data_IF_725081604635
#
_entry.id   IF_725081604635
#
_cell.length_a   1.000
_cell.length_b   1.000
_cell.length_c   1.000
_cell.angle_alpha   90.00
_cell.angle_beta   90.00
_cell.angle_gamma   90.00
#
_symmetry.space_group_name_H-M   'P 1'
#
loop_
_entity.id
_entity.type
_entity.pdbx_description
1 polymer ?
#
# COMPACT_ATOMS: atom_id res chain seq x y z
N UNK A 1 -14.44 17.81 -8.29
CA UNK A 1 -13.44 17.76 -8.68
C UNK A 1 -12.44 19.02 -8.54
N UNK A 2 -11.29 18.21 -7.38
CA UNK A 2 -10.58 19.45 -7.20
C UNK A 2 -9.01 18.78 -7.87
N UNK A 3 -8.31 19.83 -8.77
CA UNK A 3 -6.98 19.40 -9.01
C UNK A 3 -5.64 19.28 -8.09
N UNK A 4 -5.28 18.40 -7.44
CA UNK A 4 -4.40 17.89 -6.53
C UNK A 4 -2.51 18.98 -6.84
N UNK A 5 -2.57 20.24 -6.20
CA UNK A 5 -1.34 20.87 -6.32
C UNK A 5 -0.65 20.76 -5.51
N UNK A 6 -0.60 19.43 -5.05
CA UNK A 6 0.26 18.86 -3.88
C UNK A 6 1.26 18.20 -4.39
N UNK A 7 2.38 17.80 -3.75
CA UNK A 7 3.54 17.09 -3.71
C UNK A 7 3.08 15.42 -4.08
N UNK A 8 2.01 15.69 -3.66
CA UNK A 8 1.37 13.97 -3.91
C UNK A 8 1.08 13.30 -5.68
N UNK A 9 1.00 14.50 -6.66
CA UNK A 9 1.13 14.51 -8.06
C UNK A 9 2.08 13.60 -8.74
N UNK A 10 3.59 13.95 -7.82
CA UNK A 10 4.52 13.26 -7.96
C UNK A 10 4.57 11.46 -7.82
N UNK A 11 3.48 11.12 -7.13
CA UNK A 11 3.04 9.93 -7.31
C UNK A 11 2.12 9.02 -7.96
N UNK A 12 1.55 10.02 -9.30
CA UNK A 12 0.52 9.84 -9.68
C UNK A 12 -1.16 10.25 -9.12
N UNK A 13 -0.72 11.19 -7.68
CA UNK A 13 -2.32 11.06 -7.13
C UNK A 13 -2.98 13.22 -7.42
N UNK A 14 -3.31 12.85 -8.71
CA UNK A 14 -3.53 14.19 -9.01
C UNK A 14 -4.80 14.87 -8.99
N UNK A 15 -5.32 14.18 -8.23
CA UNK A 15 -6.99 14.61 -8.10
C UNK A 15 -7.62 14.15 -6.93
N UNK A 16 -9.00 14.88 -6.50
CA UNK A 16 -9.35 14.59 -5.57
C UNK A 16 -10.83 14.11 -5.75
N UNK A 17 -11.27 13.40 -5.41
CA UNK A 17 -12.87 13.27 -5.85
C UNK A 17 -13.92 14.11 -5.13
N UNK A 18 -13.82 14.13 -4.28
CA UNK A 18 -14.27 15.05 -3.32
C UNK A 18 -14.22 17.06 -3.42
N UNK A 19 -14.66 18.05 -3.69
CA UNK A 19 -14.71 19.22 -3.90
C UNK A 19 -14.92 20.13 -2.43
N UNK A 20 -14.94 19.19 -1.29
CA UNK A 20 -14.79 19.64 -0.16
C UNK A 20 -13.75 20.68 0.46
N UNK A 21 -13.14 21.57 1.16
CA UNK A 21 -12.26 22.54 1.81
C UNK A 21 -11.40 21.00 2.86
N UNK A 22 -10.11 20.97 2.34
CA UNK A 22 -9.67 20.15 3.46
C UNK A 22 -9.77 20.61 4.59
N UNK A 23 -10.22 19.57 5.66
CA UNK A 23 -9.95 19.67 6.99
C UNK A 23 -8.27 20.17 7.22
N UNK A 24 -7.76 19.28 7.09
CA UNK A 24 -5.75 19.38 7.07
C UNK A 24 -5.82 18.36 8.39
N UNK A 25 -5.05 19.26 9.37
CA UNK A 25 -4.44 17.92 10.31
C UNK A 25 -3.40 17.05 9.84
N UNK A 26 -2.92 16.29 11.04
CA UNK A 26 -2.07 15.77 11.14
C UNK A 26 -2.21 14.20 11.59
N UNK A 27 -1.80 12.89 10.86
CA UNK A 27 -1.75 11.17 11.59
C UNK A 27 -0.47 11.38 12.21
N UNK A 28 -0.83 9.92 13.44
CA UNK A 28 0.34 9.16 13.88
C UNK A 28 1.61 10.24 14.58
N UNK A 29 0.70 11.28 15.39
CA UNK A 29 1.47 11.85 16.48
C UNK A 29 2.06 10.68 17.59
N UNK A 30 0.83 9.98 17.95
CA UNK A 30 1.80 8.84 18.59
C UNK A 30 0.98 7.09 18.19
N UNK A 31 1.28 7.03 18.83
CA UNK A 31 0.98 5.26 18.38
C UNK A 31 -0.49 5.25 18.72
N UNK A 32 -0.89 5.97 19.26
CA UNK A 32 -2.67 5.50 20.15
C UNK A 32 -3.49 6.34 19.38
N UNK A 33 -3.04 7.08 18.43
CA UNK A 33 -3.77 8.12 17.25
C UNK A 33 -4.11 7.24 16.06
N UNK A 34 -3.36 5.96 16.36
CA UNK A 34 -3.47 5.17 14.92
C UNK A 34 -3.64 3.51 15.48
N UNK A 35 -5.17 2.70 15.55
CA UNK A 35 -5.72 1.72 15.81
C UNK A 35 -5.71 0.80 14.77
N UNK A 36 -5.21 -0.05 14.34
CA UNK A 36 -5.18 -0.89 13.44
C UNK A 36 -6.06 -2.44 14.20
N UNK A 37 -7.53 -3.11 13.57
CA UNK A 37 -7.93 -4.29 14.10
C UNK A 37 -8.02 -4.92 12.84
N UNK A 38 -7.83 -6.19 12.52
CA UNK A 38 -7.85 -6.99 11.39
C UNK A 38 -9.23 -7.50 11.74
N UNK A 39 -9.84 -7.36 10.51
CA UNK A 39 -11.14 -8.46 10.26
C UNK A 39 -10.66 -10.13 9.82
N UNK A 40 -10.25 -10.83 10.19
CA UNK A 40 -9.67 -12.36 10.21
C UNK A 40 -10.42 -13.04 9.58
N UNK A 41 -10.32 -13.67 8.30
CA UNK A 41 -10.63 -15.08 8.20
C UNK A 41 -10.65 -16.03 9.11
N UNK A 42 -11.55 -16.73 9.84
CA UNK A 42 -11.24 -17.21 11.28
C UNK A 42 -10.71 -18.44 10.49
N UNK A 43 -9.27 -19.28 11.08
CA UNK A 43 -9.36 -20.52 10.97
C UNK A 43 -10.72 -21.49 11.55
N UNK A 44 -10.97 -22.78 10.92
CA UNK A 44 -11.80 -23.46 11.62
C UNK A 44 -11.45 -24.09 12.97
N UNK A 45 -11.86 -23.67 14.16
CA UNK A 45 -11.89 -24.37 15.25
C UNK A 45 -12.22 -26.12 15.41
N UNK A 46 -10.73 -26.76 15.48
CA UNK A 46 -10.87 -28.29 14.98
C UNK A 46 -9.68 -28.45 16.75
N UNK A 47 -10.78 -29.43 17.94
CA UNK A 47 -9.85 -29.80 19.01
C UNK A 47 -8.91 -30.65 18.67
N UNK A 48 -8.04 -30.43 19.60
CA UNK A 48 -6.30 -31.72 19.16
C UNK A 48 -5.83 -31.03 18.06
N UNK A 49 -5.85 -29.94 17.31
CA UNK A 49 -5.23 -29.27 16.13
C UNK A 49 -4.04 -28.65 16.63
N UNK A 50 -3.34 -29.27 15.93
CA UNK A 50 -1.48 -28.78 16.38
C UNK A 50 -1.03 -27.25 16.43
N UNK A 51 -2.38 -26.38 15.90
CA UNK A 51 -2.31 -25.13 16.10
C UNK A 51 -2.89 -24.35 17.32
N UNK A 52 -2.53 -23.45 17.58
CA UNK A 52 -3.22 -22.58 18.70
C UNK A 52 -3.33 -21.16 17.81
N UNK A 53 -4.65 -21.00 17.44
CA UNK A 53 -4.80 -19.38 17.15
C UNK A 53 -5.70 -18.29 18.28
N UNK A 54 -4.54 -17.61 18.56
CA UNK A 54 -4.77 -16.42 19.25
C UNK A 54 -5.21 -15.18 18.50
N UNK A 55 -5.66 -14.27 19.51
CA UNK A 55 -5.63 -12.55 19.09
C UNK A 55 -4.74 -11.72 19.95
N UNK A 56 -3.64 -11.29 18.91
CA UNK A 56 -2.34 -10.78 19.61
C UNK A 56 -2.37 -8.86 19.41
N UNK A 57 -2.89 -8.93 20.44
CA UNK A 57 -2.53 -6.81 20.35
C UNK A 57 -1.13 -6.56 20.57
N UNK A 58 -0.16 -5.30 19.97
CA UNK A 58 0.95 -5.07 20.19
C UNK A 58 0.83 -3.64 19.95
N UNK A 59 1.43 -2.98 20.86
CA UNK A 59 1.82 -1.57 20.91
C UNK A 59 3.45 -1.38 20.09
N UNK A 60 3.07 -0.35 19.07
CA UNK A 60 4.83 -0.08 19.00
C UNK A 60 5.90 -0.82 18.74
N UNK A 61 5.25 -2.31 17.81
CA UNK A 61 5.94 -3.30 17.39
C UNK A 61 6.19 -3.69 16.32
N UNK A 62 7.45 -3.71 15.63
CA UNK A 62 7.67 -4.20 13.85
C UNK A 62 7.18 -5.54 13.87
N UNK A 63 6.60 -5.91 12.91
CA UNK A 63 6.11 -7.53 12.81
C UNK A 63 7.19 -8.54 12.75
N UNK A 64 8.27 -8.31 12.00
CA UNK A 64 9.30 -9.42 12.11
C UNK A 64 10.09 -9.82 13.36
N UNK A 65 10.07 -8.04 14.36
CA UNK A 65 10.73 -8.48 15.50
C UNK A 65 9.78 -9.03 16.54
N UNK A 66 8.25 -9.06 16.77
CA UNK A 66 7.91 -9.37 17.55
C UNK A 66 7.59 -11.17 17.15
N UNK A 67 7.53 -11.19 15.89
CA UNK A 67 7.11 -13.00 15.58
C UNK A 67 9.00 -13.91 16.15
N UNK A 68 10.04 -12.97 15.65
CA UNK A 68 11.09 -13.52 16.60
C UNK A 68 11.07 -13.39 18.55
N UNK A 69 10.22 -12.42 18.76
CA UNK A 69 10.42 -12.80 20.16
C UNK A 69 9.45 -13.30 20.52
N UNK A 70 8.23 -13.74 20.27
CA UNK A 70 6.98 -14.86 20.55
C UNK A 70 7.79 -15.89 20.27
N UNK A 71 8.33 -16.52 18.75
CA UNK A 71 8.77 -17.41 18.75
C UNK A 71 9.81 -18.10 19.74
N UNK A 72 10.71 -17.57 19.92
CA UNK A 72 11.88 -17.17 21.22
C UNK A 72 11.79 -17.39 22.35
N UNK A 73 10.27 -17.01 23.00
CA UNK A 73 9.84 -16.93 23.98
C UNK A 73 9.22 -18.32 24.13
N UNK A 74 8.75 -18.91 22.79
CA UNK A 74 7.77 -20.49 22.72
C UNK A 74 8.47 -20.99 22.67
N UNK A 75 10.32 -21.06 22.15
CA UNK A 75 10.95 -21.95 21.93
C UNK A 75 10.74 -22.54 20.74
N UNK A 76 10.02 -22.18 19.75
CA UNK A 76 9.37 -22.90 18.33
C UNK A 76 10.27 -21.87 17.36
N UNK A 77 10.19 -22.83 16.05
CA UNK A 77 10.62 -21.92 14.78
C UNK A 77 9.76 -20.75 14.63
N UNK A 78 10.63 -19.33 13.93
CA UNK A 78 9.49 -18.54 13.22
C UNK A 78 8.45 -19.18 12.07
N UNK A 79 8.78 -19.65 11.42
CA UNK A 79 8.28 -20.54 10.59
C UNK A 79 6.99 -21.11 11.12
N UNK A 80 6.78 -21.58 12.17
CA UNK A 80 5.77 -22.13 13.24
C UNK A 80 4.53 -20.87 13.22
N UNK A 81 5.09 -19.65 13.60
CA UNK A 81 3.91 -18.57 13.66
C UNK A 81 4.01 -18.08 12.14
N UNK A 82 2.10 -18.38 12.33
CA UNK A 82 1.51 -18.15 11.15
C UNK A 82 1.10 -16.32 11.40
N UNK A 83 0.46 -15.74 10.55
CA UNK A 83 -0.32 -14.48 10.51
C UNK A 83 -0.66 -14.34 8.79
N UNK A 84 -1.71 -13.47 9.18
CA UNK A 84 -2.36 -12.82 7.80
C UNK A 84 -1.71 -11.72 7.03
N UNK A 85 -1.30 -10.80 7.54
CA UNK A 85 -0.08 -9.93 6.91
C UNK A 85 0.49 -8.67 8.06
N UNK A 86 1.19 -8.26 7.79
CA UNK A 86 1.77 -6.87 8.36
C UNK A 86 1.15 -5.77 8.91
N UNK A 87 1.41 -5.60 9.90
CA UNK A 87 0.60 -3.88 10.20
C UNK A 87 1.79 -3.20 10.64
N UNK A 88 1.14 -1.39 10.82
CA UNK A 88 2.39 -0.62 10.71
C UNK A 88 2.95 -0.46 12.26
N UNK A 89 4.38 -0.43 12.64
CA UNK A 89 4.77 -0.32 13.66
C UNK A 89 4.75 0.29 14.04
N UNK A 90 4.03 1.81 14.17
CA UNK A 90 3.75 3.56 15.26
C UNK A 90 2.17 2.96 14.87
N UNK A 91 1.53 2.15 15.94
CA UNK A 91 0.27 1.79 15.91
C UNK A 91 0.13 0.91 17.11
N UNK A 92 -0.60 1.03 17.91
CA UNK A 92 -1.28 -0.05 18.25
C UNK A 92 -2.50 -1.16 17.40
N UNK A 93 -2.11 -2.57 17.09
CA UNK A 93 -2.15 -3.02 15.69
C UNK A 93 -2.95 -4.52 16.73
N UNK A 94 -4.08 -4.95 16.73
CA UNK A 94 -4.81 -6.34 17.14
C UNK A 94 -5.13 -6.97 15.74
N UNK A 95 -4.86 -8.80 15.68
CA UNK A 95 -4.23 -9.53 14.74
C UNK A 95 -4.51 -10.89 15.52
N UNK A 96 -5.10 -11.87 14.41
CA UNK A 96 -4.86 -12.97 14.08
C UNK A 96 -3.52 -13.52 14.22
N UNK A 97 -3.38 -14.79 15.23
CA UNK A 97 -1.86 -15.19 14.97
C UNK A 97 -2.02 -16.44 15.13
N UNK A 98 -0.94 -17.51 15.03
CA UNK A 98 -1.37 -18.85 15.00
C UNK A 98 0.16 -19.22 15.03
N UNK A 99 0.30 -20.01 16.12
CA UNK A 99 1.46 -20.64 16.67
C UNK A 99 1.28 -22.48 17.00
N UNK A 100 2.04 -22.56 16.00
CA UNK A 100 2.40 -24.38 16.77
C UNK A 100 2.76 -24.46 18.52
N UNK A 101 1.97 -24.71 19.39
CA UNK A 101 2.81 -24.44 20.39
C UNK A 101 0.79 -24.74 21.30
N UNK A 102 0.89 -25.57 22.06
CA UNK A 102 -0.36 -26.06 23.52
C UNK A 102 -0.78 -24.46 23.47
N UNK A 103 -2.08 -24.29 23.70
CA UNK A 103 -2.71 -23.26 23.94
C UNK A 103 -2.67 -22.47 25.35
N UNK A 104 -2.35 -23.53 26.62
CA UNK A 104 -1.89 -23.00 27.71
C UNK A 104 -0.28 -22.10 27.67
N UNK A 105 0.41 -22.79 26.55
CA UNK A 105 1.85 -22.20 26.54
C UNK A 105 1.83 -20.35 26.17
N UNK A 106 0.83 -21.01 24.88
CA UNK A 106 0.26 -19.55 24.06
C UNK A 106 0.01 -18.29 25.40
N UNK A 107 -0.91 -18.88 25.64
CA UNK A 107 -1.67 -17.73 26.68
C UNK A 107 -1.02 -17.08 28.06
N UNK A 108 0.19 -18.21 28.12
CA UNK A 108 1.03 -17.63 29.19
C UNK A 108 2.14 -16.64 28.77
N UNK A 109 2.24 -16.20 27.95
CA UNK A 109 3.22 -15.02 26.79
C UNK A 109 3.06 -13.90 27.74
N UNK A 110 4.25 -13.64 28.24
CA UNK A 110 4.82 -12.07 28.49
C UNK A 110 5.58 -11.54 27.92
N UNK A 111 5.27 -10.59 27.25
CA UNK A 111 6.08 -9.87 26.60
C UNK A 111 5.53 -7.88 26.81
N UNK A 112 6.17 -7.19 26.83
CA UNK A 112 5.91 -6.11 26.78
C UNK A 112 5.23 -5.20 25.93
N UNK A 113 4.37 -4.71 26.09
CA UNK A 113 3.47 -3.63 25.12
C UNK A 113 2.54 -5.11 24.29
N UNK A 114 2.29 -6.18 24.48
CA UNK A 114 1.92 -7.28 23.93
C UNK A 114 1.20 -8.20 24.72
N UNK A 115 -0.51 -8.19 24.41
CA UNK A 115 -1.37 -9.21 25.24
C UNK A 115 -1.72 -10.31 24.07
N UNK A 116 -2.21 -10.95 24.47
CA UNK A 116 -2.77 -12.48 23.57
C UNK A 116 -3.88 -12.78 24.69
N UNK A 117 -5.15 -13.20 23.76
CA UNK A 117 -6.28 -13.05 24.30
C UNK A 117 -6.81 -14.41 23.05
N UNK A 118 -7.70 -15.10 23.53
CA UNK A 118 -9.00 -15.54 22.69
C UNK A 118 -8.60 -16.96 22.00
N UNK A 119 -7.52 -17.67 22.92
CA UNK A 119 -7.33 -19.10 22.31
C UNK A 119 -8.06 -20.10 21.74
N UNK A 120 -7.61 -20.63 20.66
CA UNK A 120 -8.69 -22.07 20.51
C UNK A 120 -7.46 -23.13 19.42
N UNK A 121 -7.58 -24.32 19.47
CA UNK A 121 -7.11 -25.05 18.76
C UNK A 121 -7.47 -24.77 17.15
N UNK A 122 -6.81 -25.26 16.22
CA UNK A 122 -6.98 -25.22 14.56
C UNK A 122 -6.25 -26.28 14.22
N UNK A 123 -6.47 -26.49 12.92
CA UNK A 123 -5.93 -27.28 12.23
C UNK A 123 -4.89 -26.86 11.43
N UNK A 124 -4.98 -25.74 10.89
CA UNK A 124 -4.45 -25.20 9.66
C UNK A 124 -3.47 -23.80 10.20
N UNK A 125 -2.67 -23.29 9.76
CA UNK A 125 -1.77 -21.99 10.13
C UNK A 125 -2.53 -20.96 9.70
N UNK A 126 -2.59 -19.44 9.95
CA UNK A 126 -2.82 -18.49 9.12
C UNK A 126 -1.34 -18.17 8.33
N UNK A 127 -2.11 -18.25 7.06
CA UNK A 127 -0.88 -17.20 5.65
C UNK A 127 -1.15 -16.40 5.47
N UNK A 128 -0.43 -15.24 4.84
CA UNK A 128 -0.42 -14.22 4.13
C UNK A 128 -1.80 -14.08 3.03
N UNK A 129 -2.80 -13.33 3.37
CA UNK A 129 -3.91 -13.23 2.53
C UNK A 129 -5.01 -13.71 3.13
N UNK A 130 -4.91 -14.50 4.24
CA UNK A 130 -6.32 -14.99 5.30
C UNK A 130 -7.03 -13.96 6.08
N UNK A 131 -6.78 -12.68 5.65
CA UNK A 131 -7.54 -11.75 6.35
C UNK A 131 -8.97 -11.06 5.13
N UNK A 132 -9.89 -10.51 5.65
CA UNK A 132 -10.82 -9.55 5.03
C UNK A 132 -10.22 -8.15 4.69
N UNK A 133 -10.25 -7.73 5.58
CA UNK A 133 -9.76 -6.40 5.64
C UNK A 133 -9.26 -5.53 7.53
N UNK A 134 -9.31 -4.63 7.34
CA UNK A 134 -8.86 -4.04 8.94
C UNK A 134 -9.89 -3.14 8.82
N UNK A 135 -10.50 -2.95 10.46
CA UNK A 135 -10.71 -1.67 10.80
C UNK A 135 -9.97 -0.66 12.00
N UNK A 136 -10.25 0.52 11.31
CA UNK A 136 -9.10 1.65 11.39
C UNK A 136 -9.93 2.56 12.85
N UNK A 137 -9.31 3.26 13.94
CA UNK A 137 -9.49 4.22 14.44
C UNK A 137 -8.06 4.95 14.31
N UNK A 138 -8.51 6.11 14.04
CA UNK A 138 -7.40 6.97 13.77
C UNK A 138 -7.52 8.27 14.40
N UNK A 139 -6.88 8.84 14.72
CA UNK A 139 -7.27 10.71 15.27
C UNK A 139 -6.66 11.38 14.11
N UNK A 140 -7.03 12.57 13.78
CA UNK A 140 -6.83 13.51 12.82
C UNK A 140 -6.50 15.16 13.97
N UNK A 141 -5.50 14.79 14.36
CA UNK A 141 -5.14 16.31 15.11
C UNK A 141 -4.62 17.24 14.54
N UNK A 142 -5.41 18.68 14.96
CA UNK A 142 -4.77 19.87 14.88
C UNK A 142 -4.97 19.95 12.99
N UNK A 143 -6.72 20.24 13.28
CA UNK A 143 -7.20 20.67 11.98
C UNK A 143 -6.95 22.03 11.58
N UNK A 144 -7.25 22.30 10.85
CA UNK A 144 -7.06 23.76 10.20
C UNK A 144 -8.58 24.43 10.20
N UNK A 145 -9.50 23.60 9.73
CA UNK A 145 -10.88 24.31 9.93
C UNK A 145 -11.58 24.26 11.31
N UNK A 146 -12.53 25.10 11.35
CA UNK A 146 -13.03 24.74 12.96
C UNK A 146 -14.26 25.35 13.08
N UNK A 147 -15.70 24.77 13.77
CA UNK A 147 -16.97 24.82 14.34
C UNK A 147 -17.50 24.46 13.02
N UNK A 148 -18.03 25.30 12.50
CA UNK A 148 -19.44 24.96 11.75
C UNK A 148 -18.63 24.07 10.21
N UNK A 149 -17.15 24.95 10.02
CA UNK A 149 -17.05 25.05 8.52
C UNK A 149 -16.34 23.59 8.39
N UNK A 150 -15.50 23.39 9.51
CA UNK A 150 -15.40 21.54 9.87
C UNK A 150 -16.51 20.60 9.54
N UNK A 151 -17.28 20.75 10.38
CA UNK A 151 -17.98 19.56 9.94
C UNK A 151 -19.12 19.89 8.72
N UNK A 152 -19.11 21.22 8.65
CA UNK A 152 -19.76 20.51 7.19
C UNK A 152 -18.16 20.23 6.17
N UNK A 153 -17.40 20.59 5.84
CA UNK A 153 -16.96 19.64 5.08
C UNK A 153 -16.38 18.40 5.44
N UNK A 154 -16.78 17.83 6.76
CA UNK A 154 -16.71 16.65 6.91
C UNK A 154 -18.03 15.52 6.54
N UNK A 155 -19.32 16.18 6.93
CA UNK A 155 -20.61 16.17 6.25
C UNK A 155 -20.94 15.79 5.07
N UNK A 156 -20.42 16.52 3.76
CA UNK A 156 -20.29 17.20 2.71
C UNK A 156 -18.90 15.41 2.12
N UNK A 157 -17.79 15.93 2.68
CA UNK A 157 -17.41 14.77 1.94
C UNK A 157 -17.62 12.80 2.19
N UNK A 158 -18.09 13.05 3.25
CA UNK A 158 -18.65 11.68 3.97
C UNK A 158 -19.87 11.22 3.37
N UNK A 159 -20.82 12.49 2.87
CA UNK A 159 -21.74 11.98 1.97
C UNK A 159 -21.56 11.91 0.50
N UNK A 160 -20.55 12.60 -0.10
CA UNK A 160 -20.15 12.30 -1.46
C UNK A 160 -19.48 10.11 -1.27
N UNK A 161 -18.38 10.09 -0.49
CA UNK A 161 -17.48 9.12 -0.31
C UNK A 161 -19.14 7.97 -0.19
N UNK A 162 -19.89 8.35 0.63
CA UNK A 162 -21.11 7.03 0.86
C UNK A 162 -22.17 7.01 -0.60
N UNK A 163 -22.15 7.97 -0.93
CA UNK A 163 -22.70 8.35 -2.40
C UNK A 163 -22.69 7.47 -3.35
N UNK A 164 -20.61 7.62 -3.69
CA UNK A 164 -19.74 6.97 -4.47
C UNK A 164 -19.82 5.42 -3.80
N UNK A 165 -20.17 4.77 -2.91
CA UNK A 165 -20.21 3.53 -2.08
C UNK A 165 -18.65 2.92 -1.60
N UNK A 166 -17.91 4.70 -1.71
CA UNK A 166 -16.28 4.10 -1.48
C UNK A 166 -15.85 5.34 -1.58
N UNK A 167 -14.11 4.94 -1.88
CA UNK A 167 -13.33 6.07 -2.27
C UNK A 167 -12.33 5.82 -3.32
N UNK A 168 -11.64 6.37 -4.19
CA UNK A 168 -10.68 6.29 -4.84
C UNK A 168 -9.74 5.51 -4.59
N UNK A 169 -9.59 4.17 -4.96
CA UNK A 169 -8.33 3.06 -4.49
C UNK A 169 -7.17 3.08 -5.17
N UNK A 170 -6.24 4.52 -4.65
CA UNK A 170 -5.01 5.09 -5.03
C UNK A 170 -4.26 4.00 -3.98
N UNK A 171 -2.99 4.23 -4.62
CA UNK A 171 -1.80 3.96 -3.77
C UNK A 171 -1.18 4.90 -2.96
N UNK A 172 -1.43 4.66 -1.52
CA UNK A 172 -1.04 6.04 -0.96
C UNK A 172 0.55 5.84 -0.57
N UNK A 173 1.34 7.24 -0.45
CA UNK A 173 2.89 7.22 -0.16
C UNK A 173 3.57 6.54 0.60
N UNK A 174 2.98 5.39 1.20
CA UNK A 174 3.73 4.43 1.93
C UNK A 174 4.31 3.58 0.61
N UNK A 175 3.60 3.49 -0.61
CA UNK A 175 3.75 2.18 -1.39
C UNK A 175 5.13 3.25 -2.20
N UNK A 176 5.20 4.64 -2.23
CA UNK A 176 6.17 5.13 -2.76
C UNK A 176 7.54 5.72 -1.78
N UNK A 177 7.74 5.40 -0.70
CA UNK A 177 8.75 5.49 0.45
C UNK A 177 8.02 6.95 1.36
N UNK A 178 7.74 6.74 2.38
CA UNK A 178 6.96 8.22 3.17
C UNK A 178 7.66 9.23 3.31
N UNK A 179 9.53 8.94 3.16
CA UNK A 179 10.50 10.32 3.19
C UNK A 179 10.93 10.52 1.88
N UNK A 180 11.08 9.59 1.31
CA UNK A 180 11.72 9.54 -0.50
C UNK A 180 11.18 8.91 -1.30
N UNK A 181 9.92 9.44 -1.74
CA UNK A 181 9.35 8.97 -2.59
C UNK A 181 9.86 8.03 -4.00
N UNK A 182 10.86 7.65 -4.05
CA UNK A 182 11.28 7.38 -5.18
C UNK A 182 10.83 5.81 -5.60
N UNK A 183 10.71 4.93 -5.09
CA UNK A 183 10.75 3.76 -4.91
C UNK A 183 9.93 3.10 -6.63
N UNK A 184 9.25 4.57 -7.22
CA UNK A 184 8.48 4.21 -8.59
C UNK A 184 9.58 4.11 -9.48
N UNK A 185 10.50 5.40 -9.19
CA UNK A 185 11.67 5.68 -10.30
C UNK A 185 12.32 5.06 -10.46
N UNK A 186 13.12 4.21 -9.36
CA UNK A 186 13.90 2.85 -9.16
C UNK A 186 13.20 2.01 -10.09
N UNK A 187 12.26 1.43 -10.39
CA UNK A 187 11.20 0.89 -10.80
C UNK A 187 11.15 0.90 -12.13
N UNK A 188 10.72 2.65 -12.64
CA UNK A 188 10.86 3.07 -13.68
C UNK A 188 12.36 2.40 -14.54
N UNK A 189 13.14 2.78 -14.11
CA UNK A 189 14.61 2.91 -14.62
C UNK A 189 15.00 1.36 -14.72
N UNK A 190 14.43 0.28 -13.69
CA UNK A 190 14.83 -1.06 -14.07
C UNK A 190 14.28 -1.36 -15.46
N UNK A 191 12.83 -1.31 -15.46
CA UNK A 191 11.88 -1.78 -16.47
C UNK A 191 12.57 -1.19 -18.02
N UNK A 192 12.80 0.07 -17.99
CA UNK A 192 13.36 0.37 -19.27
C UNK A 192 15.16 0.09 -19.23
N UNK A 193 15.64 -0.55 -18.71
CA UNK A 193 16.66 -1.08 -18.65
C UNK A 193 17.81 -0.62 -18.03
N UNK A 194 17.63 0.82 -18.00
CA UNK A 194 18.58 1.72 -17.69
C UNK A 194 19.05 1.18 -16.05
N UNK A 195 20.00 0.02 -15.23
CA UNK A 195 20.42 -0.13 -13.99
C UNK A 195 21.23 0.43 -13.32
N UNK A 196 22.24 1.84 -14.24
CA UNK A 196 22.41 2.87 -14.07
C UNK A 196 21.53 3.58 -12.93
N UNK A 197 20.91 4.12 -13.95
CA UNK A 197 19.71 5.17 -13.30
C UNK A 197 19.40 4.62 -12.09
N UNK A 198 18.68 3.22 -12.10
CA UNK A 198 18.16 2.91 -11.12
C UNK A 198 18.83 2.84 -9.90
N UNK A 199 20.15 2.52 -10.18
CA UNK A 199 21.25 2.13 -8.68
C UNK A 199 21.39 3.74 -7.96
N UNK A 200 21.62 4.58 -9.14
CA UNK A 200 21.79 6.25 -9.02
C UNK A 200 20.52 7.06 -8.15
N UNK A 201 19.30 6.46 -8.72
CA UNK A 201 18.33 6.92 -8.14
C UNK A 201 18.06 6.39 -6.76
N UNK A 202 18.34 5.22 -6.80
CA UNK A 202 18.06 4.48 -4.74
C UNK A 202 19.19 4.89 -4.21
N UNK A 203 20.31 4.61 -4.24
CA UNK A 203 21.47 5.41 -2.80
C UNK A 203 21.96 6.47 -3.46
N UNK A 204 22.22 7.40 -4.63
CA UNK A 204 22.15 8.71 -4.61
C UNK A 204 20.68 9.64 -4.35
N UNK A 205 20.53 10.85 -5.23
CA UNK A 205 19.27 11.59 -5.52
C UNK A 205 18.61 11.62 -4.11
N UNK A 206 19.46 12.73 -3.59
CA UNK A 206 19.22 13.81 -2.37
C UNK A 206 17.69 14.49 -2.15
N UNK A 207 16.86 14.14 -1.25
CA UNK A 207 15.58 14.88 -0.91
C UNK A 207 15.76 15.53 0.16
N UNK A 208 15.26 17.25 0.40
CA UNK A 208 15.45 18.31 1.50
C UNK A 208 14.62 17.31 3.10
N UNK A 209 13.65 16.06 2.66
CA UNK A 209 13.25 15.86 3.67
C UNK A 209 14.32 15.12 4.65
N UNK A 210 15.45 14.18 3.63
CA UNK A 210 16.44 13.60 4.65
C UNK A 210 17.41 14.69 5.46
N UNK A 211 18.01 13.99 6.56
CA UNK A 211 19.06 14.66 6.94
C UNK A 211 20.18 15.60 6.42
N UNK A 212 20.92 16.26 6.86
CA UNK A 212 21.78 16.81 5.98
C UNK A 212 23.02 16.18 5.84
N UNK A 213 23.73 15.37 6.95
CA UNK A 213 24.43 13.95 6.75
C UNK A 213 24.37 13.10 5.72
N UNK A 214 23.19 12.60 5.68
CA UNK A 214 22.49 11.54 4.31
C UNK A 214 22.54 12.11 2.86
N UNK A 215 22.14 13.46 2.86
CA UNK A 215 21.74 14.49 1.68
C UNK A 215 23.42 14.99 1.45
N UNK A 216 24.27 14.91 2.43
CA UNK A 216 25.80 15.64 1.93
C UNK A 216 26.36 14.18 1.19
N UNK A 217 26.46 13.11 1.59
CA UNK A 217 26.20 11.65 1.28
C UNK A 217 25.77 11.06 0.09
N UNK A 218 24.55 11.45 -0.48
CA UNK A 218 23.78 11.26 -1.62
C UNK A 218 24.53 11.90 -2.33
N UNK A 219 24.42 13.24 -2.65
CA UNK A 219 25.15 14.16 -3.18
C UNK A 219 26.62 14.03 -3.86
N UNK A 220 27.53 13.78 -2.62
CA UNK A 220 29.11 13.39 -3.09
C UNK A 220 29.02 11.90 -3.56
N UNK A 221 27.75 10.74 -3.57
CA UNK A 221 28.49 10.04 -4.87
C UNK A 221 27.42 10.14 -5.95
N UNK A 222 26.47 10.94 -5.68
CA UNK A 222 26.13 11.71 -7.38
C UNK A 222 27.11 12.53 -8.02
N UNK A 223 28.18 13.55 -8.07
CA UNK A 223 29.09 13.96 -8.57
C UNK A 223 30.29 13.40 -9.00
N UNK A 224 30.55 12.28 -7.76
CA UNK A 224 32.12 11.93 -7.86
C UNK A 224 31.85 10.51 -8.53
N UNK A 225 30.71 9.53 -8.46
CA UNK A 225 30.97 8.23 -8.85
C UNK A 225 31.74 7.17 -8.00
N UNK A 226 32.39 7.84 -7.31
CA UNK A 226 33.00 6.68 -6.45
C UNK A 226 32.85 6.28 -5.40
N UNK A 227 32.37 4.96 -5.99
CA UNK A 227 31.78 3.92 -5.25
C UNK A 227 32.79 3.60 -4.07
N UNK A 228 33.97 3.05 -4.30
CA UNK A 228 34.92 2.97 -3.10
C UNK A 228 34.95 4.05 -2.06
N UNK A 229 34.51 5.21 -2.26
CA UNK A 229 35.30 6.07 -1.07
C UNK A 229 33.96 6.35 -0.49
N UNK A 230 32.77 6.13 -1.31
CA UNK A 230 31.40 6.55 -0.74
C UNK A 230 31.37 5.59 0.46
N UNK A 231 32.49 4.01 0.69
CA UNK A 231 31.78 3.44 2.09
C UNK A 231 32.52 3.89 3.21
N UNK A 232 33.13 5.04 3.17
CA UNK A 232 33.59 6.06 4.35
C UNK A 232 32.67 6.98 5.09
N UNK A 233 31.93 7.88 4.15
CA UNK A 233 31.01 8.39 4.40
C UNK A 233 29.64 8.24 4.25
N UNK A 234 28.87 7.27 3.90
CA UNK A 234 27.82 6.87 3.77
C UNK A 234 27.29 6.02 5.21
N UNK A 235 26.35 7.47 5.67
CA UNK A 235 25.68 6.34 6.95
C UNK A 235 25.21 5.17 7.34
N UNK A 236 26.10 4.39 7.97
CA UNK A 236 25.63 2.90 8.54
C UNK A 236 24.32 2.87 8.79
N UNK A 237 23.70 3.35 8.86
CA UNK A 237 21.55 3.36 9.11
C UNK A 237 21.46 2.90 7.35
N UNK A 238 22.18 3.61 6.37
CA UNK A 238 21.59 3.21 5.04
C UNK A 238 22.11 1.78 4.77
N UNK A 239 21.77 0.70 5.39
CA UNK A 239 21.93 -0.46 5.09
C UNK A 239 22.10 -1.11 3.81
N UNK A 240 20.97 -0.43 2.87
CA UNK A 240 20.87 -1.42 1.22
C UNK A 240 21.74 -0.49 0.85
N UNK A 241 21.98 0.65 0.64
CA UNK A 241 22.67 1.59 -0.07
C UNK A 241 23.67 1.11 -0.07
N UNK A 242 24.72 1.20 1.14
CA UNK A 242 26.02 0.49 1.86
C UNK A 242 26.04 -0.99 0.86
N UNK A 243 24.73 -1.42 0.62
CA UNK A 243 24.87 -2.75 0.08
C UNK A 243 25.37 -2.53 -1.40
N UNK A 244 25.22 -2.06 -2.03
CA UNK A 244 24.69 -1.81 -3.44
C UNK A 244 26.47 -1.01 -3.66
N UNK A 245 26.17 -0.12 -2.89
CA UNK A 245 27.86 0.93 -2.90
C UNK A 245 28.95 -0.13 -3.18
N UNK A 246 28.76 -0.63 -1.71
CA UNK A 246 29.72 -1.81 -1.63
C UNK A 246 29.60 -2.99 -3.11
N UNK A 247 29.05 -3.18 -3.85
CA UNK A 247 29.02 -4.10 -4.46
C UNK A 247 29.76 -3.73 -6.01
N UNK A 248 29.21 -2.29 -5.79
CA UNK A 248 29.86 -1.62 -6.95
C UNK A 248 30.95 -1.28 -7.02
N UNK A 249 31.62 -0.77 -5.95
CA UNK A 249 33.37 -0.27 -5.48
C UNK A 249 34.15 -2.03 -5.86
N UNK A 250 33.50 -3.42 -5.79
CA UNK A 250 34.22 -4.42 -6.02
C UNK A 250 34.30 -4.92 -7.79
N UNK A 251 32.94 -4.08 -7.92
CA UNK A 251 32.47 -4.77 -9.44
C UNK A 251 31.79 -3.36 -10.29
N UNK A 252 32.92 -2.61 -10.91
CA UNK A 252 32.34 -1.45 -11.53
C UNK A 252 31.85 -1.90 -12.63
N UNK A 253 30.50 -1.20 -12.68
CA UNK A 253 29.75 -0.82 -13.95
C UNK A 253 28.74 -1.86 -14.27
N UNK A 254 28.94 -2.95 -12.76
CA UNK A 254 27.39 -3.79 -12.76
C UNK A 254 26.44 -3.95 -11.92
N UNK A 255 25.59 -2.68 -12.37
CA UNK A 255 24.90 -1.80 -11.62
C UNK A 255 23.40 -3.15 -11.94
N UNK A 256 23.36 -3.90 -12.73
CA UNK A 256 22.37 -4.93 -12.44
C UNK A 256 23.12 -5.81 -11.25
N UNK A 257 23.74 -6.35 -11.26
CA UNK A 257 24.40 -7.25 -10.21
C UNK A 257 24.51 -6.54 -8.69
N UNK A 258 24.34 -5.13 -9.14
CA UNK A 258 24.11 -4.18 -7.56
C UNK A 258 22.81 -3.92 -7.13
N UNK A 259 21.95 -3.95 -7.74
CA UNK A 259 20.60 -4.27 -7.15
C UNK A 259 20.07 -5.80 -7.35
N UNK A 260 20.65 -6.51 -7.62
CA UNK A 260 20.53 -8.42 -7.22
C UNK A 260 21.25 -8.49 -5.85
N UNK A 261 21.70 -8.14 -5.58
CA UNK A 261 22.20 -8.37 -4.12
C UNK A 261 21.13 -7.86 -3.25
N UNK A 262 20.09 -6.92 -3.39
CA UNK A 262 18.96 -6.63 -2.35
C UNK A 262 18.30 -7.94 -1.99
N UNK A 263 17.84 -8.02 -1.45
CA UNK A 263 16.91 -8.96 -0.63
C UNK A 263 15.50 -8.91 -2.19
N UNK A 264 14.87 -10.01 -2.31
CA UNK A 264 14.18 -10.19 -3.48
C UNK A 264 12.51 -9.41 -3.05
N UNK A 265 12.43 -9.47 -1.68
CA UNK A 265 11.12 -8.75 -1.71
C UNK A 265 11.19 -7.05 -1.94
N UNK A 266 12.38 -6.67 -1.74
CA UNK A 266 13.17 -5.46 -2.01
C UNK A 266 13.16 -5.26 -3.73
N UNK A 267 13.63 -5.94 -4.41
CA UNK A 267 13.84 -6.01 -5.56
C UNK A 267 12.21 -5.96 -6.47
N UNK A 268 11.50 -7.10 -6.05
CA UNK A 268 10.09 -6.92 -6.56
C UNK A 268 8.93 -5.54 -6.02
N UNK A 269 9.33 -4.71 -5.20
CA UNK A 269 9.53 -3.54 -4.53
C UNK A 269 9.33 -2.71 -5.50
N UNK A 270 10.31 -2.50 -6.26
CA UNK A 270 10.72 -1.12 -7.41
C UNK A 270 9.65 -1.24 -8.35
N UNK A 271 9.18 -2.56 -8.87
CA UNK A 271 8.32 -2.79 -10.62
C UNK A 271 6.97 -2.40 -10.23
N UNK A 272 6.80 -2.87 -8.69
CA UNK A 272 5.48 -3.16 -8.20
C UNK A 272 5.15 -1.57 -8.01
N UNK A 273 6.25 -0.82 -7.40
CA UNK A 273 5.75 0.66 -6.87
C UNK A 273 5.62 1.64 -8.56
N UNK A 274 6.40 1.18 -9.08
CA UNK A 274 6.21 1.82 -10.90
C UNK A 274 4.64 1.54 -11.30
N UNK A 275 4.36 0.06 -11.02
CA UNK A 275 2.92 -0.75 -11.65
C UNK A 275 1.68 -0.11 -10.88
N UNK A 276 2.03 1.14 -9.39
CA UNK A 276 1.40 1.51 -8.43
C UNK A 276 1.21 2.96 -9.33
N UNK A 277 2.22 3.57 -9.49
CA UNK A 277 2.25 4.84 -10.10
C UNK A 277 1.39 5.04 -11.36
N UNK A 278 1.68 4.09 -12.19
CA UNK A 278 0.55 4.10 -13.83
C UNK A 278 -0.88 3.80 -13.18
N UNK A 279 -1.08 2.77 -12.35
CA UNK A 279 -2.45 2.73 -11.74
C UNK A 279 -2.95 4.24 -11.16
N UNK A 280 -2.38 4.97 -10.33
CA UNK A 280 -2.48 6.46 -9.89
C UNK A 280 -2.81 7.20 -10.99
N UNK A 281 -1.80 7.20 -11.39
CA UNK A 281 -2.19 8.39 -12.99
C UNK A 281 -3.77 7.68 -13.93
N UNK A 282 -3.82 6.32 -14.16
CA UNK A 282 -4.78 6.11 -14.97
C UNK A 282 -6.42 6.55 -13.92
N UNK A 283 -6.45 6.27 -12.74
CA UNK A 283 -7.71 6.88 -11.70
C UNK A 283 -7.37 7.86 -11.73
N UNK A 284 -6.90 8.68 -11.20
CA UNK A 284 -6.60 10.52 -11.51
C UNK A 284 -7.27 10.84 -13.35
N UNK A 285 -6.95 10.02 -14.08
CA UNK A 285 -7.55 10.50 -15.09
C UNK A 285 -8.88 10.03 -15.56
N UNK A 286 -9.29 8.78 -15.15
CA UNK A 286 -10.73 8.57 -15.31
C UNK A 286 -12.03 9.62 -14.45
N UNK A 287 -11.08 10.04 -12.97
CA UNK A 287 -12.18 10.90 -12.73
C UNK A 287 -11.84 12.50 -13.61
N UNK A 288 -10.62 12.24 -13.84
CA UNK A 288 -10.51 13.72 -14.32
C UNK A 288 -11.76 13.91 -15.93
N UNK A 289 -12.03 12.84 -16.37
CA UNK A 289 -12.98 12.79 -17.31
C UNK A 289 -14.43 12.77 -16.83
N UNK A 290 -14.13 12.59 -15.71
CA UNK A 290 -15.42 12.64 -14.97
C UNK A 290 -16.73 11.11 -15.34
N UNK A 291 -15.62 10.05 -15.85
CA UNK A 291 -16.44 8.77 -15.81
C UNK A 291 -16.29 8.00 -14.34
N UNK A 292 -17.35 6.89 -14.00
CA UNK A 292 -17.79 6.61 -13.04
C UNK A 292 -17.04 5.82 -12.48
N UNK A 293 -16.72 5.59 -10.96
CA UNK A 293 -15.92 4.29 -10.46
C UNK A 293 -16.80 3.58 -9.71
N UNK A 294 -17.82 4.02 -9.55
CA UNK A 294 -18.99 3.11 -8.79
C UNK A 294 -20.06 2.04 -9.96
N UNK A 295 -20.06 2.32 -11.19
CA UNK A 295 -20.68 1.40 -12.15
C UNK A 295 -19.89 1.68 -13.57
N UNK A 296 -20.10 0.32 -14.39
CA UNK A 296 -19.09 0.22 -15.60
C UNK A 296 -19.61 1.18 -16.72
N UNK A 297 -18.65 0.97 -17.99
CA UNK A 297 -18.97 1.56 -19.32
C UNK A 297 -18.73 0.79 -19.64
N UNK A 298 -18.86 0.57 -21.17
CA UNK A 298 -18.76 -0.49 -22.13
C UNK A 298 -17.14 -0.43 -22.33
N UNK A 299 -16.56 -1.58 -22.56
CA UNK A 299 -15.04 -1.27 -22.68
C UNK A 299 -14.56 -1.89 -21.55
N UNK A 300 -15.04 -1.33 -20.09
CA UNK A 300 -14.28 -1.51 -18.95
C UNK A 300 -13.85 -3.05 -18.51
N UNK A 301 -12.86 -3.37 -17.86
CA UNK A 301 -13.10 -4.97 -17.31
C UNK A 301 -13.33 -4.68 -15.77
N UNK A 302 -14.62 -5.53 -15.21
CA UNK A 302 -14.98 -5.92 -13.88
C UNK A 302 -14.09 -6.81 -13.39
N UNK A 303 -14.15 -6.86 -11.80
CA UNK A 303 -13.76 -8.35 -11.10
C UNK A 303 -14.44 -8.43 -10.40
N UNK A 304 -15.00 -10.06 -10.26
CA UNK A 304 -16.02 -10.24 -9.63
C UNK A 304 -15.59 -10.03 -7.95
N UNK A 305 -16.60 -10.22 -7.33
CA UNK A 305 -15.93 -9.89 -5.95
C UNK A 305 -16.68 -11.76 -5.12
N UNK A 306 -15.89 -11.64 -4.42
CA UNK A 306 -16.41 -13.05 -3.88
C UNK A 306 -17.25 -13.39 -2.16
N UNK A 307 -17.70 -14.77 -1.94
CA UNK A 307 -18.67 -13.84 -0.69
C UNK A 307 -18.19 -13.07 0.66
N UNK A 308 -16.85 -12.86 0.90
CA UNK A 308 -16.27 -12.00 1.70
C UNK A 308 -16.18 -10.88 1.49
N UNK A 309 -16.90 -10.21 0.14
CA UNK A 309 -16.32 -9.06 -0.28
C UNK A 309 -15.26 -8.27 -0.71
N UNK A 310 -14.42 -9.57 -1.24
CA UNK A 310 -12.58 -9.44 -2.13
C UNK A 310 -13.06 -9.56 -3.33
N UNK A 311 -12.34 -8.77 -4.30
CA UNK A 311 -12.57 -8.66 -5.62
C UNK A 311 -11.72 -9.84 -5.93
N UNK A 312 -11.76 -10.75 -7.18
CA UNK A 312 -11.43 -11.70 -7.65
C UNK A 312 -10.10 -10.74 -8.79
N UNK A 313 -8.71 -11.35 -9.03
CA UNK A 313 -8.00 -10.38 -9.80
C UNK A 313 -7.50 -10.99 -10.65
N UNK A 314 -7.75 -12.29 -10.61
CA UNK A 314 -7.16 -13.46 -11.77
C UNK A 314 -8.36 -13.45 -12.65
N UNK A 315 -9.84 -13.14 -12.28
CA UNK A 315 -11.00 -13.66 -13.68
C UNK A 315 -11.87 -12.22 -13.73
N UNK A 316 -10.89 -11.48 -14.33
CA UNK A 316 -11.49 -10.11 -14.72
C UNK A 316 -12.26 -10.27 -15.90
N UNK A 317 -13.55 -9.60 -16.19
CA UNK A 317 -14.95 -9.67 -17.24
C UNK A 317 -15.02 -8.73 -18.04
N UNK A 318 -14.90 -8.55 -19.27
CA UNK A 318 -14.90 -7.57 -20.20
C UNK A 318 -16.27 -6.78 -20.10
N UNK A 319 -16.26 -6.04 -20.46
CA UNK A 319 -18.21 -5.44 -20.01
C UNK A 319 -18.47 -5.00 -21.66
N UNK A 320 -19.14 -5.60 -22.52
CA UNK A 320 -19.85 -5.10 -23.49
C UNK A 320 -21.10 -4.45 -23.46
N UNK A 321 -21.47 -4.07 -24.59
CA UNK A 321 -23.20 -3.60 -24.51
C UNK A 321 -23.84 -4.91 -24.58
N UNK A 322 -24.06 -6.11 -24.46
CA UNK A 322 -24.89 -7.06 -24.23
C UNK A 322 -24.88 -7.64 -22.80
N UNK A 323 -24.15 -7.12 -22.06
CA UNK A 323 -23.63 -7.85 -21.05
C UNK A 323 -23.65 -6.76 -20.11
N UNK A 324 -24.05 -5.17 -20.55
CA UNK A 324 -23.98 -4.05 -19.72
C UNK A 324 -24.77 -3.92 -18.49
N UNK A 325 -26.04 -4.27 -18.66
CA UNK A 325 -26.78 -4.19 -17.89
C UNK A 325 -27.26 -5.10 -16.55
N UNK A 326 -26.49 -6.09 -16.95
CA UNK A 326 -26.17 -7.38 -15.52
C UNK A 326 -24.85 -7.32 -14.88
N UNK A 327 -23.62 -6.80 -15.59
CA UNK A 327 -23.00 -6.23 -15.24
C UNK A 327 -22.62 -5.11 -14.10
N UNK A 328 -23.63 -4.15 -14.33
CA UNK A 328 -23.95 -2.47 -13.55
C UNK A 328 -24.62 -3.76 -12.45
N UNK A 329 -25.90 -4.23 -12.80
CA UNK A 329 -26.62 -4.74 -11.37
C UNK A 329 -25.60 -5.37 -10.60
N UNK A 330 -24.69 -6.33 -11.03
CA UNK A 330 -23.60 -6.81 -10.19
C UNK A 330 -22.47 -5.74 -9.50
N UNK A 331 -22.19 -4.63 -10.32
CA UNK A 331 -21.47 -3.63 -9.32
C UNK A 331 -22.23 -3.13 -8.00
N UNK A 332 -23.30 -2.67 -8.49
CA UNK A 332 -24.80 -1.93 -8.03
C UNK A 332 -24.60 -2.45 -6.66
N UNK A 333 -24.59 -4.28 -6.33
CA UNK A 333 -24.80 -5.26 -5.62
C UNK A 333 -23.85 -5.54 -4.66
N UNK A 334 -22.52 -4.89 -5.03
CA UNK A 334 -21.38 -4.85 -4.38
C UNK A 334 -20.51 -6.57 -4.90
N UNK A 335 -21.46 -6.90 -5.66
CA UNK A 335 -21.18 -8.32 -6.52
C UNK A 335 -19.34 -8.28 -7.20
N UNK A 336 -19.08 -7.01 -8.07
CA UNK A 336 -18.17 -6.60 -8.65
C UNK A 336 -17.89 -5.33 -8.86
N UNK A 337 -16.28 -4.72 -9.30
CA UNK A 337 -15.84 -4.01 -8.92
C UNK A 337 -15.24 -3.30 -10.41
N UNK A 338 -15.40 -2.04 -10.81
CA UNK A 338 -14.35 -1.74 -12.14
C UNK A 338 -12.72 -1.82 -11.60
N UNK A 339 -12.71 -1.77 -12.18
CA UNK A 339 -10.98 -1.84 -12.74
C UNK A 339 -10.02 -1.15 -13.39
N UNK A 340 -8.96 -1.14 -13.39
CA UNK A 340 -7.68 -0.74 -13.70
C UNK A 340 -6.37 -1.73 -13.90
N UNK A 341 -6.02 -1.50 -15.29
CA UNK A 341 -4.99 -2.28 -15.01
C UNK A 341 -3.53 -1.81 -14.31
N UNK A 342 -2.57 -2.83 -13.41
CA UNK A 342 -1.74 -2.71 -13.42
C UNK A 342 -0.72 -3.56 -14.16
N UNK A 343 0.09 -2.53 -15.16
CA UNK A 343 0.73 -2.78 -16.37
C UNK A 343 1.91 -3.73 -15.86
N UNK A 344 2.19 -4.53 -17.16
CA UNK A 344 2.87 -5.69 -17.08
C UNK A 344 2.78 -6.50 -18.14
N UNK A 345 3.85 -7.61 -18.03
CA UNK A 345 4.26 -8.51 -19.91
C UNK A 345 3.14 -8.86 -20.37
N UNK A 346 1.73 -9.27 -19.52
CA UNK A 346 1.32 -10.06 -20.09
C UNK A 346 -0.39 -9.35 -19.88
N UNK A 347 -0.32 -8.02 -20.05
CA UNK A 347 -1.32 -7.40 -19.27
C UNK A 347 -2.05 -7.43 -20.09
N UNK A 348 -4.13 -7.11 -20.04
CA UNK A 348 -4.84 -6.75 -20.71
C UNK A 348 -5.50 -5.65 -21.00
N UNK A 349 -5.49 -4.79 -21.33
CA UNK A 349 -6.02 -3.37 -21.05
C UNK A 349 -7.68 -3.42 -21.42
N UNK A 350 -8.24 -2.79 -20.83
CA UNK A 350 -9.22 -2.24 -21.48
C UNK A 350 -9.98 -1.61 -22.55
N UNK A 351 -11.12 -1.73 -23.65
CA UNK A 351 -10.99 -1.11 -24.51
C UNK A 351 -12.44 0.47 -24.08
N UNK A 352 -12.87 0.52 -24.93
CA UNK A 352 -13.49 2.24 -24.85
C UNK A 352 -12.66 3.38 -24.06
N UNK A 353 -13.37 3.97 -23.44
CA UNK A 353 -12.84 5.06 -22.62
C UNK A 353 -11.63 4.55 -21.74
N UNK A 354 -12.00 4.04 -20.67
CA UNK A 354 -10.76 3.41 -19.61
C UNK A 354 -9.27 2.64 -20.63
N UNK A 355 -9.94 2.07 -21.46
CA UNK A 355 -8.71 1.96 -22.55
C UNK A 355 -7.78 2.78 -23.29
N UNK A 356 -8.25 3.48 -23.49
CA UNK A 356 -7.79 4.60 -24.27
C UNK A 356 -7.01 5.66 -23.19
N UNK A 357 -7.77 5.67 -21.96
CA UNK A 357 -7.04 6.23 -20.74
C UNK A 357 -5.43 5.18 -20.36
N UNK A 358 -5.70 4.20 -20.30
CA UNK A 358 -4.91 3.23 -19.89
C UNK A 358 -3.41 3.48 -21.25
N UNK A 359 -3.90 3.35 -22.25
CA UNK A 359 -2.95 3.41 -23.41
C UNK A 359 -2.22 4.65 -23.54
N UNK A 360 -2.48 5.94 -23.43
CA UNK A 360 -2.25 7.07 -23.24
C UNK A 360 -1.49 7.02 -21.87
N UNK A 361 -1.98 7.15 -20.82
CA UNK A 361 -0.25 6.82 -19.74
C UNK A 361 0.57 5.63 -20.16
N UNK A 362 0.35 4.71 -20.60
CA UNK A 362 1.49 3.69 -21.48
C UNK A 362 2.21 4.41 -22.38
N UNK A 363 1.72 4.93 -23.36
CA UNK A 363 2.35 5.65 -25.01
C UNK A 363 3.36 6.66 -24.39
N UNK A 364 2.94 8.10 -22.85
CA UNK A 364 2.94 8.89 -22.90
C UNK A 364 4.93 8.14 -21.97
N UNK A 365 4.54 7.13 -21.20
CA UNK A 365 5.38 7.14 -20.88
C UNK A 365 6.53 5.69 -21.40
N UNK A 366 6.20 5.78 -22.89
CA UNK A 366 7.29 4.77 -23.76
C UNK A 366 7.22 3.61 -23.54
N UNK A 367 6.38 2.87 -22.87
CA UNK A 367 6.26 1.44 -22.52
C UNK A 367 5.69 0.57 -23.21
N UNK A 368 6.52 -0.81 -23.03
CA UNK A 368 6.18 -2.07 -23.90
C UNK A 368 5.98 -3.07 -23.25
N UNK A 369 5.47 -3.99 -23.26
CA UNK A 369 5.45 -4.98 -22.50
C UNK A 369 5.90 -5.91 -21.98
N UNK A 370 7.35 -5.90 -23.25
CA UNK A 370 8.68 -6.95 -22.58
C UNK A 370 9.07 -5.80 -22.07
N UNK A 371 9.00 -4.60 -21.43
CA UNK A 371 10.05 -3.86 -20.41
C UNK A 371 9.68 -4.54 -19.55
N UNK A 372 8.76 -5.20 -18.64
CA UNK A 372 8.08 -5.69 -17.94
C UNK A 372 8.83 -7.44 -17.66
N UNK A 373 9.27 -7.59 -18.62
CA UNK A 373 10.47 -8.79 -18.61
C UNK A 373 11.90 -8.66 -18.21
N UNK A 374 12.58 -8.62 -16.94
CA UNK A 374 13.85 -8.10 -17.18
C UNK A 374 14.73 -9.80 -16.70
N UNK A 375 15.32 -10.37 -17.53
CA UNK A 375 15.91 -11.36 -17.37
C UNK A 375 16.94 -11.38 -16.28
N UNK A 376 18.05 -10.07 -16.64
CA UNK A 376 19.46 -10.27 -15.51
C UNK A 376 18.62 -9.56 -13.81
N UNK A 377 17.32 -9.58 -13.61
CA UNK A 377 16.91 -9.33 -12.50
C UNK A 377 15.62 -10.29 -12.66
N UNK A 378 15.38 -11.13 -12.76
CA UNK A 378 14.33 -11.80 -12.35
C UNK A 378 12.97 -11.80 -11.61
N UNK A 379 13.35 -11.68 -10.25
CA UNK A 379 12.64 -10.80 -9.64
C UNK A 379 11.67 -9.39 -9.46
N UNK A 380 12.13 -8.35 -10.45
CA UNK A 380 11.88 -7.29 -10.95
C UNK A 380 11.38 -7.44 -12.39
N UNK A 381 11.20 -9.14 -12.55
CA UNK A 381 10.00 -8.98 -13.77
C UNK A 381 8.23 -9.07 -13.40
N UNK A 382 7.56 -9.14 -14.21
CA UNK A 382 6.13 -9.02 -13.78
C UNK A 382 5.38 -9.03 -14.52
N UNK A 383 4.07 -9.96 -14.11
CA UNK A 383 3.10 -9.86 -15.39
C UNK A 383 2.02 -8.98 -15.04
N UNK A 384 2.15 -8.60 -14.08
CA UNK A 384 0.79 -7.10 -14.39
C UNK A 384 -0.45 -8.07 -13.49
N UNK A 385 -1.06 -7.33 -13.38
CA UNK A 385 -2.33 -7.82 -12.69
C UNK A 385 -3.58 -6.74 -13.04
N UNK A 386 -5.03 -6.92 -12.31
CA UNK A 386 -5.78 -5.94 -12.10
C UNK A 386 -5.93 -5.36 -11.15
N UNK A 387 -6.11 -3.89 -10.48
CA UNK A 387 -6.86 -4.01 -9.34
C UNK A 387 -8.06 -2.81 -9.55
N UNK A 388 -8.90 -2.92 -8.79
CA UNK A 388 -10.30 -2.00 -8.24
C UNK A 388 -9.91 -0.85 -8.22
N UNK A 389 -10.86 0.36 -8.90
CA UNK A 389 -10.33 1.79 -9.07
C UNK A 389 -11.19 2.28 -7.41
N UNK A 390 -12.28 1.84 -7.36
CA UNK A 390 -13.20 1.72 -6.07
C UNK A 390 -12.56 0.90 -5.13
N UNK A 391 -12.27 1.82 -3.59
CA UNK A 391 -12.03 0.99 -2.12
C UNK A 391 -13.76 1.06 -1.58
N UNK A 392 -13.95 -0.04 -1.31
CA UNK A 392 -15.01 -0.12 -0.50
C UNK A 392 -14.76 0.50 0.79
N UNK A 393 -15.80 0.89 1.53
CA UNK A 393 -15.71 1.29 2.62
C UNK A 393 -17.08 1.07 3.47
N UNK A 394 -16.71 0.57 5.21
CA UNK A 394 -17.89 0.21 6.11
C UNK A 394 -17.70 0.79 7.02
N UNK A 395 -18.95 1.19 7.75
CA UNK A 395 -18.92 1.54 9.17
C UNK A 395 -18.08 3.04 9.38
N UNK A 396 -18.30 3.57 7.99
CA UNK A 396 -17.71 5.33 8.35
C UNK A 396 -18.23 6.12 9.20
N UNK A 397 -17.54 6.27 10.36
CA UNK A 397 -18.14 7.18 11.45
C UNK A 397 -16.42 8.37 11.71
N UNK A 398 -17.35 9.27 12.39
CA UNK A 398 -16.10 10.35 12.77
C UNK A 398 -17.19 11.24 13.78
N UNK A 399 -15.99 11.52 14.64
CA UNK A 399 -16.31 12.33 15.58
C UNK A 399 -15.38 13.56 16.02
N UNK A 400 -15.97 15.03 16.14
CA UNK A 400 -15.42 15.98 16.28
C UNK A 400 -15.33 16.29 17.95
N UNK A 401 -13.71 16.64 18.11
CA UNK A 401 -13.54 16.95 20.00
C UNK A 401 -12.41 18.45 19.23
N UNK A 402 -13.11 19.43 19.61
CA UNK A 402 -12.44 20.50 19.53
C UNK A 402 -11.47 20.98 18.11
N UNK A 403 -10.59 20.45 18.26
CA UNK A 403 -9.59 20.72 16.99
C UNK A 403 -8.97 19.48 16.66
N UNK A 404 -9.89 18.39 16.44
CA UNK A 404 -9.49 16.95 16.64
C UNK A 404 -10.63 16.20 16.09
N UNK A 405 -10.23 15.38 15.08
CA UNK A 405 -10.78 14.66 14.63
C UNK A 405 -10.98 12.86 14.66
N UNK A 406 -11.78 12.03 15.25
CA UNK A 406 -11.48 10.48 14.98
C UNK A 406 -12.40 10.56 14.32
N UNK A 407 -11.37 9.40 13.64
CA UNK A 407 -12.67 8.65 12.48
C UNK A 407 -12.48 6.94 12.83
N UNK A 408 -13.69 6.63 12.52
CA UNK A 408 -13.83 5.05 12.77
C UNK A 408 -14.31 4.35 11.09
N UNK A 409 -13.55 3.26 10.52
CA UNK A 409 -13.78 2.82 9.61
C UNK A 409 -13.08 1.28 9.20
N UNK A 410 -13.71 0.67 8.30
CA UNK A 410 -13.25 -0.53 7.44
C UNK A 410 -13.18 -0.64 6.39
N UNK A 411 -12.09 -1.55 5.91
CA UNK A 411 -11.55 -0.95 4.36
C UNK A 411 -10.75 -3.00 4.23
N UNK A 412 -11.17 -3.24 2.90
CA UNK A 412 -10.79 -4.48 2.20
C UNK A 412 -9.21 -4.54 2.23
N UNK A 413 -8.57 -5.67 2.52
CA UNK A 413 -6.81 -5.81 2.37
C UNK A 413 -6.50 -4.98 0.99
N UNK A 414 -5.55 -4.84 0.91
CA UNK A 414 -4.97 -4.27 -0.14
C UNK A 414 -5.61 -2.60 -0.45
N UNK A 415 -6.70 -2.24 0.52
CA UNK A 415 -6.58 -0.80 0.33
C UNK A 415 -6.13 -0.40 1.68
N UNK A 416 -6.24 1.48 1.12
CA UNK A 416 -4.91 2.38 2.08
C UNK A 416 -6.25 2.85 2.98
N UNK A 417 -5.93 3.00 4.33
CA UNK A 417 -6.72 4.21 5.38
C UNK A 417 -5.83 5.38 4.93
N UNK A 418 -4.52 5.77 4.28
CA UNK A 418 -4.34 7.39 4.20
C UNK A 418 -5.06 7.75 2.65
N UNK A 419 -5.31 7.02 1.90
CA UNK A 419 -5.76 7.15 0.59
C UNK A 419 -7.22 7.81 1.02
N UNK A 420 -8.35 7.08 1.82
CA UNK A 420 -9.59 7.20 2.48
C UNK A 420 -9.47 9.01 2.65
N UNK A 421 -8.43 8.87 3.92
CA UNK A 421 -7.92 9.97 4.58
C UNK A 421 -8.02 11.23 4.25
N UNK A 422 -6.67 10.83 2.77
CA UNK A 422 -6.60 12.12 2.05
C UNK A 422 -8.03 13.17 1.30
N UNK A 423 -9.19 12.19 1.36
CA UNK A 423 -10.47 13.34 0.45
C UNK A 423 -10.61 13.71 2.05
N UNK A 424 -10.39 13.60 3.05
CA UNK A 424 -10.58 14.66 4.14
C UNK A 424 -9.94 15.83 4.40
N UNK A 425 -8.53 15.09 4.42
CA UNK A 425 -7.38 16.31 4.90
C UNK A 425 -6.95 16.70 4.09
N UNK A 426 -6.96 16.66 2.80
CA UNK A 426 -6.28 17.17 1.43
C UNK A 426 -5.40 18.48 1.85
N UNK A 427 -3.81 17.12 2.36
CA UNK A 427 -2.66 18.31 2.61
C UNK A 427 -1.58 18.43 1.22
N UNK A 428 -0.88 19.53 1.45
CA UNK A 428 -0.26 19.74 0.23
C UNK A 428 1.33 19.28 0.83
N UNK A 429 1.65 18.15 1.69
CA UNK A 429 2.78 17.81 1.87
C UNK A 429 2.72 15.84 2.33
N UNK A 430 3.15 15.03 1.59
CA UNK A 430 3.64 13.75 1.64
C UNK A 430 4.05 12.98 3.05
N UNK A 431 4.08 13.43 3.89
CA UNK A 431 4.76 13.64 4.99
C UNK A 431 3.68 13.53 6.11
N UNK A 432 2.41 14.25 5.79
CA UNK A 432 1.39 14.61 6.79
C UNK A 432 0.81 13.09 7.55
N UNK A 433 0.82 12.27 6.74
CA UNK A 433 0.23 11.37 6.71
C UNK A 433 0.65 9.97 7.14
#
# INVERSE_FOLDING_TARGET
>A
MLECTSREAVIGLEVFYSDTPGIGGRLKRSPEDFRVEEIPSYPERVEGGPYTVVKVTAQNWEMNRLVRELSRTLGISRDAVGFAGTKDKRAITSQLMTFRAPADRVMNLRLHQVTVEDAYPAKKPLTIGDLVGNRFHVLVSGTSLRGEELTSSLDRTAGTLRDLGGFPNFFGVQRFGAVRPVTHEVGKWIVKGDFERAVMTYAGNPVPQENEETQAARRTLDEERDFQRALDYFPRTLTFERTIIGFLARNPGDHAGAIQVLPPNLQMMFVHAYQSFLFNRMVSERIRRGLPLDRPLVGDIVLPVDRLGLPDHDHGVPVTAQNLDLVERQVRNGRACVSAVLFGSESVLCEGEMGEIERTIIDEEKLERQDFMVPQLHQCSSKGNRREVLGRITDLEYAVADEDVRFSFSLNKGCYATSLLREFMKKGELMDY
#
